data_IF_451873380488
#
_entry.id   IF_451873380488
#
_cell.length_a   1.000
_cell.length_b   1.000
_cell.length_c   1.000
_cell.angle_alpha   90.00
_cell.angle_beta   90.00
_cell.angle_gamma   90.00
#
_symmetry.space_group_name_H-M   'P 1'
#
loop_
_entity.id
_entity.type
_entity.pdbx_description
1 polymer ?
#
# COMPACT_ATOMS: atom_id res chain seq x y z
N UNK A 1 -16.41 -2.18 4.34
CA UNK A 1 -15.43 -1.84 4.57
C UNK A 1 -14.99 -2.51 5.99
N UNK A 2 -13.49 -2.85 6.09
CA UNK A 2 -12.85 -3.24 7.17
C UNK A 2 -11.34 -2.51 7.42
N UNK A 3 -11.01 -2.70 9.06
CA UNK A 3 -9.77 -2.06 8.78
C UNK A 3 -9.77 -0.37 9.69
N UNK A 4 -8.88 0.46 9.43
CA UNK A 4 -8.84 1.41 9.86
C UNK A 4 -9.57 2.75 8.29
N UNK A 5 -10.05 3.86 8.72
CA UNK A 5 -10.66 4.25 7.38
C UNK A 5 -11.45 5.74 7.71
N UNK A 6 -11.03 6.72 7.13
CA UNK A 6 -11.71 8.22 7.36
C UNK A 6 -13.15 8.06 5.59
N UNK A 7 -14.56 8.13 6.98
CA UNK A 7 -15.32 8.70 5.61
C UNK A 7 -15.99 10.08 6.32
N UNK A 8 -16.15 10.74 4.85
CA UNK A 8 -16.62 12.18 4.83
C UNK A 8 -17.80 11.76 4.55
N UNK A 9 -18.83 12.24 5.12
CA UNK A 9 -20.41 12.08 5.06
C UNK A 9 -21.12 13.35 3.98
N UNK A 10 -21.83 13.17 3.44
CA UNK A 10 -22.52 14.17 2.42
C UNK A 10 -22.92 15.57 3.24
N UNK A 11 -23.43 15.20 4.91
CA UNK A 11 -23.82 16.34 5.15
C UNK A 11 -22.79 16.95 6.12
N UNK A 12 -21.86 16.64 5.37
CA UNK A 12 -20.07 17.60 6.04
C UNK A 12 -19.77 16.46 7.67
N UNK A 13 -20.26 15.85 7.91
CA UNK A 13 -19.89 15.32 8.95
C UNK A 13 -18.57 14.26 8.88
N UNK A 14 -18.14 13.60 9.53
CA UNK A 14 -16.62 12.69 9.36
C UNK A 14 -16.33 12.11 10.29
N UNK A 15 -16.33 10.95 10.09
CA UNK A 15 -15.33 9.88 10.88
C UNK A 15 -14.01 9.01 10.37
N UNK A 16 -13.80 9.04 11.40
CA UNK A 16 -11.72 8.65 11.43
C UNK A 16 -11.97 7.49 12.79
N UNK A 17 -11.75 6.20 12.45
CA UNK A 17 -11.70 5.39 13.27
C UNK A 17 -11.84 3.58 12.10
N UNK A 18 -11.73 2.81 13.34
CA UNK A 18 -11.99 1.69 12.70
C UNK A 18 -13.23 1.02 11.90
N UNK A 19 -13.42 0.11 11.38
CA UNK A 19 -14.77 -0.22 10.61
C UNK A 19 -14.43 -2.14 10.76
N UNK A 20 -15.29 -2.68 10.86
CA UNK A 20 -15.62 -4.20 10.69
C UNK A 20 -17.35 -4.01 9.75
N UNK A 21 -17.21 -4.88 8.67
CA UNK A 21 -17.94 -5.20 7.65
C UNK A 21 -19.14 -3.47 7.27
N UNK A 22 -18.34 -2.93 7.30
CA UNK A 22 -19.15 -1.44 6.83
C UNK A 22 -19.62 -0.55 7.75
N UNK A 23 -19.59 -1.21 9.18
CA UNK A 23 -20.13 -0.22 10.82
C UNK A 23 -18.87 0.37 11.20
N UNK A 24 -19.00 1.41 12.10
CA UNK A 24 -17.58 2.18 12.92
C UNK A 24 -17.86 1.09 14.26
N UNK A 25 -16.78 0.58 13.81
CA UNK A 25 -16.34 -0.48 15.15
C UNK A 25 -14.98 -0.18 16.15
N UNK A 26 -15.09 -0.49 17.00
CA UNK A 26 -13.47 -0.16 17.88
C UNK A 26 -13.50 1.72 18.11
N UNK A 27 -12.17 1.84 18.52
CA UNK A 27 -11.52 3.00 18.99
C UNK A 27 -11.98 4.13 17.61
N UNK A 28 -12.77 5.49 17.76
CA UNK A 28 -13.05 6.43 16.63
C UNK A 28 -13.07 7.78 16.97
N UNK A 29 -13.29 8.81 16.04
CA UNK A 29 -13.89 9.98 16.24
C UNK A 29 -14.58 10.19 15.46
N UNK A 30 -15.36 10.94 15.74
CA UNK A 30 -16.54 11.13 14.87
C UNK A 30 -16.84 12.99 14.71
N UNK A 31 -16.35 13.38 13.58
CA UNK A 31 -16.52 15.35 13.77
C UNK A 31 -17.88 15.29 13.03
N UNK A 32 -18.84 16.05 14.28
CA UNK A 32 -19.97 16.74 13.42
C UNK A 32 -19.52 18.04 12.19
N UNK A 33 -20.19 18.71 11.56
CA UNK A 33 -20.09 19.87 10.75
C UNK A 33 -20.10 21.06 11.31
N UNK A 34 -20.56 21.35 12.70
CA UNK A 34 -20.10 22.59 13.74
C UNK A 34 -19.12 22.42 14.42
N UNK A 35 -17.91 21.19 14.62
CA UNK A 35 -16.57 21.19 14.86
C UNK A 35 -16.84 20.54 15.61
N UNK A 36 -17.66 19.99 16.78
CA UNK A 36 -18.33 19.20 17.42
C UNK A 36 -17.97 17.64 17.54
N UNK A 37 -16.89 17.31 18.10
CA UNK A 37 -16.24 16.05 18.58
C UNK A 37 -16.85 14.69 18.98
N UNK A 38 -16.92 13.66 18.68
CA UNK A 38 -17.36 12.56 19.69
C UNK A 38 -16.39 11.68 19.27
N UNK A 39 -15.47 10.85 20.63
CA UNK A 39 -14.65 9.90 20.44
C UNK A 39 -14.78 9.10 21.38
N UNK A 40 -14.54 7.92 20.89
CA UNK A 40 -14.92 6.72 22.01
C UNK A 40 -14.11 5.26 21.29
N UNK A 41 -14.89 3.83 22.03
CA UNK A 41 -15.20 3.15 21.73
C UNK A 41 -16.97 2.95 20.86
N UNK A 42 -16.33 2.61 19.68
CA UNK A 42 -17.75 2.52 18.88
C UNK A 42 -18.29 0.64 19.08
N UNK A 43 -19.14 0.08 18.98
CA UNK A 43 -19.72 -0.89 18.71
C UNK A 43 -21.24 -0.96 17.39
N UNK A 44 -20.65 -1.71 16.25
CA UNK A 44 -21.89 -2.04 15.47
C UNK A 44 -22.45 -0.75 15.17
N UNK A 45 -21.91 0.55 14.83
CA UNK A 45 -21.71 1.96 14.62
C UNK A 45 -22.45 2.81 15.58
N UNK A 46 -22.68 2.46 16.59
CA UNK A 46 -22.93 3.00 17.42
C UNK A 46 -21.82 3.48 18.70
N UNK A 47 -22.00 5.40 19.09
CA UNK A 47 -20.89 4.80 19.97
C UNK A 47 -21.56 4.36 20.98
N UNK A 48 -20.19 3.64 21.96
CA UNK A 48 -21.05 2.76 23.08
C UNK A 48 -20.27 3.47 24.43
N UNK A 49 -19.19 3.28 24.35
CA UNK A 49 -18.04 3.92 25.63
C UNK A 49 -17.65 5.81 25.10
N UNK A 50 -17.85 6.34 25.30
CA UNK A 50 -17.43 7.99 25.04
C UNK A 50 -16.03 8.36 25.91
N UNK A 51 -15.16 9.00 25.23
CA UNK A 51 -13.79 8.54 25.26
C UNK A 51 -13.67 10.15 26.70
N UNK A 52 -13.30 10.06 27.59
CA UNK A 52 -12.82 11.11 29.05
C UNK A 52 -11.67 11.88 29.18
N UNK A 53 -11.54 13.20 29.23
CA UNK A 53 -10.46 14.07 29.00
C UNK A 53 -9.91 13.44 30.71
N UNK A 54 -10.49 13.49 31.61
CA UNK A 54 -9.99 13.45 32.83
C UNK A 54 -9.19 12.26 33.51
N UNK A 55 -8.17 12.34 33.71
CA UNK A 55 -7.29 11.03 34.16
C UNK A 55 -7.17 10.99 35.88
N UNK A 56 -7.58 11.70 36.49
CA UNK A 56 -7.77 12.19 37.63
C UNK A 56 -8.62 11.65 38.72
N UNK A 57 -9.27 10.83 38.81
CA UNK A 57 -10.14 9.58 39.22
C UNK A 57 -10.40 8.41 38.29
N UNK A 58 -9.65 7.05 38.12
CA UNK A 58 -10.10 5.76 37.29
C UNK A 58 -10.98 5.04 37.74
N UNK A 59 -12.36 6.01 37.59
CA UNK A 59 -13.93 5.56 38.25
C UNK A 59 -14.15 4.06 37.16
N UNK A 60 -13.65 3.42 36.63
CA UNK A 60 -14.09 2.46 35.89
C UNK A 60 -12.91 1.87 35.12
N UNK A 61 -12.66 0.24 35.13
CA UNK A 61 -11.65 -0.75 33.71
C UNK A 61 -12.11 -0.29 32.40
N UNK A 62 -13.34 0.37 32.34
CA UNK A 62 -13.99 0.47 31.02
C UNK A 62 -13.65 1.86 30.29
N UNK A 63 -13.20 2.56 30.58
CA UNK A 63 -12.62 3.79 30.77
C UNK A 63 -12.16 3.77 29.61
N UNK A 64 -12.31 5.05 28.52
CA UNK A 64 -11.34 4.99 27.09
C UNK A 64 -11.27 6.51 27.21
N UNK A 65 -9.98 6.39 27.71
CA UNK A 65 -9.13 7.83 27.28
C UNK A 65 -9.03 8.87 25.91
N UNK A 66 -8.94 10.35 25.70
CA UNK A 66 -9.15 10.55 24.92
C UNK A 66 -8.13 10.76 24.57
N UNK A 67 -7.04 10.74 25.01
CA UNK A 67 -5.04 10.71 24.23
C UNK A 67 -5.25 9.29 23.78
N UNK A 68 -5.90 7.99 24.48
CA UNK A 68 -5.61 6.73 23.61
C UNK A 68 -6.23 6.60 22.30
N UNK A 69 -7.99 7.02 21.97
CA UNK A 69 -8.35 7.38 20.89
C UNK A 69 -7.24 8.21 19.38
N UNK A 70 -7.24 9.28 20.37
CA UNK A 70 -6.23 9.95 19.09
C UNK A 70 -4.65 9.60 18.48
N UNK A 71 -3.84 8.60 19.81
CA UNK A 71 -2.88 8.12 19.75
C UNK A 71 -3.73 6.60 18.26
N UNK A 72 -4.42 6.04 18.67
CA UNK A 72 -5.11 4.80 17.72
C UNK A 72 -5.29 5.35 16.90
N UNK A 73 -5.78 6.33 16.13
CA UNK A 73 -6.52 7.04 15.06
C UNK A 73 -4.78 7.31 14.50
N UNK A 74 -4.41 8.49 15.08
CA UNK A 74 -2.60 8.71 14.63
C UNK A 74 -2.27 7.60 13.89
N UNK A 75 -1.67 6.86 14.78
CA UNK A 75 -1.00 5.29 14.28
C UNK A 75 -1.48 4.90 12.84
N UNK A 76 -2.94 4.44 13.20
CA UNK A 76 -3.70 3.90 11.96
C UNK A 76 -3.21 5.05 10.97
N UNK A 77 -3.80 6.48 10.84
CA UNK A 77 -3.06 6.68 9.68
C UNK A 77 -1.56 7.20 9.55
N UNK A 78 -0.23 7.13 9.88
CA UNK A 78 0.80 6.46 10.15
C UNK A 78 0.85 5.05 9.14
N UNK A 79 0.47 4.43 9.87
CA UNK A 79 0.70 3.00 9.19
C UNK A 79 -0.16 3.23 7.61
N UNK A 80 -1.33 3.75 7.25
CA UNK A 80 -1.84 3.68 6.08
C UNK A 80 -0.79 4.58 5.17
N UNK A 81 -0.33 5.46 4.98
CA UNK A 81 0.70 6.49 4.30
C UNK A 81 2.07 5.34 4.33
N UNK A 82 2.54 4.73 5.27
CA UNK A 82 3.47 3.97 5.44
C UNK A 82 3.64 3.58 4.40
N UNK A 83 1.94 2.29 4.44
CA UNK A 83 1.84 1.21 3.45
C UNK A 83 1.54 1.75 1.72
N UNK A 84 1.00 2.81 1.58
CA UNK A 84 0.90 3.37 0.30
C UNK A 84 2.64 3.63 -0.14
N UNK A 85 3.43 4.17 0.66
CA UNK A 85 4.50 4.75 0.07
C UNK A 85 5.33 3.00 -0.62
N UNK A 86 5.61 2.39 1.01
CA UNK A 86 5.91 0.72 0.54
C UNK A 86 5.54 0.46 -0.60
N UNK A 87 4.08 0.17 -0.91
CA UNK A 87 3.77 -0.10 -2.31
C UNK A 87 4.30 0.56 -3.57
N UNK A 88 4.42 1.99 -3.67
CA UNK A 88 5.21 2.64 -4.50
C UNK A 88 6.66 2.23 -4.71
N UNK A 89 7.63 2.11 -3.51
CA UNK A 89 8.71 1.75 -3.54
C UNK A 89 8.53 0.20 -4.77
N UNK A 90 7.90 -1.19 -4.17
CA UNK A 90 7.83 -2.35 -4.65
C UNK A 90 7.96 -1.73 -6.12
N UNK A 91 6.32 -0.96 -6.70
CA UNK A 91 6.57 -1.14 -8.50
C UNK A 91 7.41 -0.51 -8.64
N UNK A 92 8.48 0.06 -8.23
CA UNK A 92 9.63 1.06 -8.99
C UNK A 92 10.46 -0.62 -8.88
N UNK A 93 10.72 -1.01 -7.98
CA UNK A 93 12.01 -2.16 -7.93
C UNK A 93 11.42 -2.85 -8.38
N UNK A 94 10.07 -3.29 -8.88
CA UNK A 94 9.98 -4.78 -9.80
C UNK A 94 9.77 -4.35 -11.22
N UNK A 95 9.64 -2.59 -11.93
CA UNK A 95 9.92 -2.50 -12.85
C UNK A 95 11.58 -2.27 -13.55
N UNK A 96 12.21 -1.80 -12.45
CA UNK A 96 13.82 -1.81 -12.71
C UNK A 96 14.45 -3.34 -12.74
N UNK A 97 13.70 -4.45 -12.11
CA UNK A 97 14.23 -5.87 -11.93
C UNK A 97 13.37 -6.10 -13.81
N UNK A 98 12.54 -6.37 -13.98
CA UNK A 98 11.61 -6.52 -15.20
C UNK A 98 12.53 -5.74 -16.43
N UNK A 99 13.05 -4.53 -16.03
CA UNK A 99 13.74 -3.93 -16.81
C UNK A 99 15.38 -4.22 -17.36
N UNK A 100 15.98 -4.65 -16.13
CA UNK A 100 17.16 -5.38 -16.32
C UNK A 100 17.20 -6.51 -16.85
N UNK A 101 16.20 -7.90 -16.56
CA UNK A 101 15.93 -9.05 -17.07
C UNK A 101 15.83 -8.94 -18.77
N UNK A 102 14.82 -7.54 -18.82
CA UNK A 102 15.06 -7.63 -20.63
C UNK A 102 16.22 -7.19 -20.85
N UNK A 103 16.51 -6.48 -20.75
CA UNK A 103 17.87 -6.01 -21.25
C UNK A 103 19.16 -7.35 -21.41
N UNK A 104 19.04 -8.08 -20.10
CA UNK A 104 19.89 -9.00 -20.36
C UNK A 104 19.70 -10.62 -21.32
N UNK A 105 18.33 -10.75 -21.13
CA UNK A 105 17.76 -11.50 -22.21
C UNK A 105 17.88 -11.22 -23.73
N UNK A 106 17.77 -9.97 -23.66
CA UNK A 106 18.30 -9.38 -25.05
C UNK A 106 19.45 -9.44 -25.70
N UNK A 107 20.71 -9.08 -24.72
CA UNK A 107 21.90 -9.19 -25.13
C UNK A 107 22.30 -11.14 -25.27
N UNK A 108 21.92 -11.79 -24.17
CA UNK A 108 22.29 -13.26 -24.68
C UNK A 108 21.48 -13.23 -25.93
N UNK A 109 20.18 -12.92 -26.37
CA UNK A 109 19.66 -12.83 -27.88
C UNK A 109 20.30 -12.50 -29.11
N UNK A 110 20.80 -11.51 -28.64
CA UNK A 110 22.11 -11.08 -29.67
C UNK A 110 23.07 -11.24 -29.93
N UNK A 111 23.29 -11.41 -28.73
CA UNK A 111 25.31 -12.54 -28.59
C UNK A 111 24.47 -14.15 -29.76
N UNK A 112 23.76 -14.49 -29.05
CA UNK A 112 23.50 -16.43 -29.95
C UNK A 112 23.07 -15.87 -31.28
N UNK A 113 22.83 -14.59 -31.76
CA UNK A 113 22.52 -14.47 -33.13
C UNK A 113 23.26 -14.36 -33.65
N UNK A 114 24.35 -13.26 -33.26
CA UNK A 114 25.74 -12.93 -34.22
C UNK A 114 26.86 -14.32 -34.02
N UNK A 115 26.98 -15.18 -33.04
CA UNK A 115 27.16 -16.75 -33.58
C UNK A 115 26.87 -17.09 -34.21
N UNK A 116 25.31 -17.09 -34.75
CA UNK A 116 24.85 -18.29 -35.25
C UNK A 116 24.97 -17.83 -37.17
N UNK A 117 25.35 -16.12 -37.16
CA UNK A 117 25.58 -15.37 -38.09
C UNK A 117 26.84 -15.28 -38.77
N UNK A 118 27.48 -15.70 -38.20
CA UNK A 118 29.44 -15.92 -38.27
C UNK A 118 29.20 -17.39 -38.56
N UNK A 119 28.68 -18.73 -38.25
CA UNK A 119 28.58 -19.44 -38.64
C UNK A 119 28.45 -19.72 -39.87
N UNK A 120 26.73 -19.45 -40.15
CA UNK A 120 26.32 -19.52 -41.25
C UNK A 120 26.96 -18.96 -42.86
N UNK A 121 28.28 -17.43 -42.18
CA UNK A 121 29.10 -16.68 -43.06
C UNK A 121 30.16 -18.05 -43.41
N UNK A 122 30.58 -18.55 -42.56
CA UNK A 122 31.64 -19.54 -42.49
C UNK A 122 31.48 -20.52 -43.89
N UNK A 123 30.47 -21.33 -43.51
CA UNK A 123 30.16 -22.63 -44.18
C UNK A 123 29.72 -22.08 -45.96
N UNK A 124 29.83 -20.66 -46.54
CA UNK A 124 29.81 -20.54 -47.30
C UNK A 124 31.07 -19.75 -48.35
N UNK A 125 32.01 -19.97 -47.56
CA UNK A 125 33.40 -19.41 -47.59
C UNK A 125 34.42 -20.66 -48.25
N UNK A 126 33.28 -21.78 -47.81
CA UNK A 126 34.24 -23.48 -47.89
C UNK A 126 33.52 -24.10 -49.72
N UNK A 127 33.54 -23.17 -50.53
CA UNK A 127 32.78 -23.26 -51.73
C UNK A 127 33.78 -22.65 -52.98
N UNK A 128 34.67 -22.56 -52.85
CA UNK A 128 35.59 -22.21 -53.57
C UNK A 128 35.51 -23.24 -54.72
N UNK A 129 35.22 -22.82 -56.55
CA UNK A 129 35.39 -23.61 -57.48
C UNK A 129 36.98 -23.70 -58.19
N UNK A 130 37.57 -24.95 -57.99
CA UNK A 130 38.72 -24.99 -58.47
C UNK A 130 39.13 -24.63 -60.21
N UNK A 131 40.13 -23.66 -60.61
CA UNK A 131 39.85 -23.46 -61.56
C UNK A 131 40.62 -25.06 -62.51
N UNK A 132 39.80 -25.54 -63.29
CA UNK A 132 40.59 -26.69 -64.59
C UNK A 132 41.01 -25.67 -65.01
N UNK A 133 42.77 -25.90 -65.75
CA UNK A 133 43.60 -25.70 -66.31
C UNK A 133 43.12 -26.32 -67.63
#
# INVERSE_FOLDING_TARGET
>A
MHGFGIYCFANGHRYEGAWHEGRRQGLGMYTFRNGETQSGHWQNGILDVPSTQNATYPVSPVAVYHSKVLNAVQEARRAAEKAYDVAKVDERVNRAVAAANRAANAARVAAVKAVQKQMHHNNNIDHIPIPVV
#
